data_IF_594640532305
#
_entry.id   IF_594640532305
#
_cell.length_a   1.000
_cell.length_b   1.000
_cell.length_c   1.000
_cell.angle_alpha   90.00
_cell.angle_beta   90.00
_cell.angle_gamma   90.00
#
_symmetry.space_group_name_H-M   'P 1'
#
loop_
_entity.id
_entity.type
_entity.pdbx_description
1 polymer ?
#
# COMPACT_ATOMS: atom_id res chain seq x y z
N UNK A 1 10.00 -29.80 -44.38
CA UNK A 1 10.40 -30.65 -42.71
C UNK A 1 11.58 -30.35 -42.13
N UNK A 2 11.42 -29.45 -40.80
CA UNK A 2 12.76 -29.39 -40.12
C UNK A 2 13.22 -30.51 -39.69
N UNK A 3 14.66 -31.21 -39.96
CA UNK A 3 15.20 -32.41 -39.31
C UNK A 3 15.08 -32.26 -37.47
N UNK A 4 14.73 -33.27 -36.87
CA UNK A 4 15.37 -33.58 -35.61
C UNK A 4 16.57 -33.66 -34.91
N UNK A 5 17.23 -33.29 -34.16
CA UNK A 5 18.39 -33.18 -33.53
C UNK A 5 18.79 -33.96 -33.61
N UNK A 6 19.90 -34.71 -33.45
CA UNK A 6 20.40 -36.07 -33.38
C UNK A 6 20.63 -36.26 -32.36
N UNK A 7 20.72 -37.33 -31.16
CA UNK A 7 20.74 -37.28 -30.15
C UNK A 7 21.79 -36.63 -29.87
N UNK A 8 22.24 -36.74 -28.20
CA UNK A 8 23.52 -36.29 -27.45
C UNK A 8 24.24 -37.79 -27.30
N UNK A 9 25.05 -37.82 -27.92
CA UNK A 9 26.37 -38.78 -27.46
C UNK A 9 26.70 -38.73 -25.33
N UNK A 10 25.63 -39.46 -24.49
CA UNK A 10 25.81 -39.59 -23.03
C UNK A 10 27.03 -40.29 -22.94
N UNK A 11 27.57 -40.82 -23.73
CA UNK A 11 29.04 -41.48 -22.74
C UNK A 11 30.30 -41.03 -23.67
N UNK A 12 30.41 -40.34 -24.39
CA UNK A 12 32.19 -39.67 -24.49
C UNK A 12 32.14 -38.97 -23.45
N UNK A 13 33.88 -39.25 -22.96
CA UNK A 13 34.82 -38.19 -21.58
C UNK A 13 34.51 -36.63 -22.49
N UNK A 14 34.47 -35.76 -21.83
CA UNK A 14 34.50 -34.44 -22.37
C UNK A 14 35.66 -33.97 -23.12
N UNK A 15 36.46 -34.13 -23.85
CA UNK A 15 37.67 -34.13 -24.50
C UNK A 15 38.11 -32.32 -24.49
N UNK A 16 38.96 -31.98 -24.17
CA UNK A 16 39.71 -31.16 -23.47
C UNK A 16 39.65 -30.03 -24.60
N UNK A 17 38.80 -28.60 -24.61
CA UNK A 17 38.28 -27.88 -26.13
C UNK A 17 39.36 -27.00 -25.68
N UNK A 18 39.88 -25.88 -27.14
CA UNK A 18 40.28 -25.27 -27.15
C UNK A 18 39.75 -24.29 -26.79
N UNK A 19 40.54 -22.97 -26.21
CA UNK A 19 39.81 -21.80 -26.04
C UNK A 19 39.21 -21.22 -26.53
N UNK A 20 39.79 -21.11 -28.04
CA UNK A 20 39.14 -20.26 -29.23
C UNK A 20 38.55 -21.24 -30.01
N UNK A 21 38.04 -22.14 -29.88
CA UNK A 21 37.76 -23.29 -30.52
C UNK A 21 35.70 -22.63 -30.63
N UNK A 22 35.18 -23.24 -31.76
CA UNK A 22 33.58 -23.11 -31.84
C UNK A 22 33.00 -23.29 -30.29
N UNK A 23 33.22 -24.54 -29.94
CA UNK A 23 32.95 -25.48 -28.61
C UNK A 23 32.75 -24.46 -28.10
N UNK A 24 33.79 -23.96 -27.63
CA UNK A 24 34.29 -23.15 -26.10
C UNK A 24 33.60 -22.01 -26.19
N UNK A 25 33.09 -21.07 -27.87
CA UNK A 25 32.87 -19.80 -27.88
C UNK A 25 31.28 -20.19 -27.36
N UNK A 26 30.83 -21.99 -27.96
CA UNK A 26 28.89 -22.23 -27.25
C UNK A 26 28.61 -22.19 -26.30
N UNK A 27 29.78 -23.05 -25.38
CA UNK A 27 30.19 -23.17 -23.99
C UNK A 27 29.74 -21.55 -23.14
N UNK A 28 30.44 -20.66 -23.34
CA UNK A 28 30.65 -19.20 -22.71
C UNK A 28 29.48 -18.38 -22.86
N UNK A 29 28.66 -18.12 -24.11
CA UNK A 29 27.49 -17.74 -24.75
C UNK A 29 26.70 -18.40 -23.82
N UNK A 30 26.46 -20.10 -23.71
CA UNK A 30 25.45 -20.60 -22.54
C UNK A 30 25.47 -20.11 -21.49
N UNK A 31 26.57 -19.78 -20.89
CA UNK A 31 27.16 -20.01 -19.11
C UNK A 31 26.50 -18.74 -18.72
N UNK A 32 26.95 -17.22 -19.96
CA UNK A 32 26.54 -16.21 -19.64
C UNK A 32 24.87 -15.78 -20.10
N UNK A 33 24.52 -16.32 -20.64
CA UNK A 33 22.87 -16.81 -20.75
C UNK A 33 22.16 -16.91 -19.12
N UNK A 34 23.08 -18.29 -18.57
CA UNK A 34 22.33 -18.80 -17.16
C UNK A 34 22.88 -17.80 -16.19
N UNK A 35 24.24 -17.01 -16.24
CA UNK A 35 24.30 -16.47 -15.67
C UNK A 35 23.36 -15.18 -15.78
N UNK A 36 22.86 -14.27 -16.31
CA UNK A 36 21.90 -13.44 -16.56
C UNK A 36 20.70 -14.25 -16.00
N UNK A 37 20.14 -15.15 -16.74
CA UNK A 37 18.71 -15.38 -15.91
C UNK A 37 18.59 -16.04 -14.73
N UNK A 38 20.34 -16.07 -13.74
CA UNK A 38 20.29 -16.23 -12.05
C UNK A 38 20.23 -15.15 -11.69
N UNK A 39 20.39 -14.33 -12.29
CA UNK A 39 21.00 -13.08 -11.89
C UNK A 39 19.24 -12.15 -11.72
N UNK A 40 18.45 -12.30 -12.92
CA UNK A 40 16.86 -11.91 -12.62
C UNK A 40 16.54 -12.45 -12.04
N UNK A 41 16.31 -13.68 -11.88
CA UNK A 41 15.69 -14.76 -10.63
C UNK A 41 16.74 -14.60 -9.04
N UNK A 42 17.67 -13.53 -8.79
CA UNK A 42 17.89 -13.06 -7.61
C UNK A 42 17.71 -11.87 -7.56
N UNK A 43 17.59 -10.94 -8.31
CA UNK A 43 16.89 -9.71 -8.21
C UNK A 43 15.64 -9.71 -7.94
N UNK A 44 14.51 -10.58 -8.60
CA UNK A 44 12.85 -10.79 -8.78
C UNK A 44 12.74 -11.45 -7.02
N UNK A 45 13.87 -12.47 -6.47
CA UNK A 45 13.92 -12.93 -5.21
C UNK A 45 13.99 -11.80 -4.11
N UNK A 46 15.00 -11.12 -4.43
CA UNK A 46 15.71 -10.20 -3.40
C UNK A 46 14.13 -9.14 -3.07
N UNK A 47 13.55 -8.55 -4.39
CA UNK A 47 12.62 -7.50 -4.21
C UNK A 47 11.12 -8.28 -3.64
N UNK A 48 10.80 -9.78 -3.49
CA UNK A 48 9.87 -10.53 -3.25
C UNK A 48 10.18 -10.38 -1.51
N UNK A 49 11.57 -10.50 -1.05
CA UNK A 49 11.85 -10.77 0.13
C UNK A 49 12.06 -9.44 1.76
N UNK A 50 12.44 -8.74 0.15
CA UNK A 50 12.15 -6.95 1.17
C UNK A 50 10.63 -6.60 1.19
N UNK A 51 9.60 -7.18 0.12
CA UNK A 51 8.32 -7.20 0.47
C UNK A 51 7.91 -7.76 2.17
N UNK A 52 7.99 -9.07 1.39
CA UNK A 52 7.87 -10.13 2.84
C UNK A 52 8.46 -9.62 4.27
N UNK A 53 9.73 -9.09 4.45
CA UNK A 53 10.66 -8.25 5.56
C UNK A 53 9.90 -7.28 5.60
N UNK A 54 9.45 -6.29 5.23
CA UNK A 54 8.11 -4.82 5.63
C UNK A 54 7.03 -5.69 5.94
N UNK A 55 6.43 -6.51 5.41
CA UNK A 55 4.77 -7.18 6.24
C UNK A 55 4.91 -7.79 7.11
N UNK A 56 6.42 -8.60 7.21
CA UNK A 56 7.00 -9.19 8.73
C UNK A 56 6.91 -8.39 10.03
N UNK A 57 7.40 -7.12 9.46
CA UNK A 57 7.42 -6.14 10.79
C UNK A 57 5.88 -6.34 11.18
N UNK A 58 5.23 -5.21 9.88
CA UNK A 58 3.58 -5.16 10.19
C UNK A 58 3.16 -6.03 10.60
N UNK A 59 2.90 -7.41 10.41
CA UNK A 59 2.53 -8.48 11.73
C UNK A 59 2.78 -8.59 13.20
N UNK A 60 4.01 -8.22 12.70
CA UNK A 60 4.52 -8.18 14.19
C UNK A 60 4.23 -7.48 15.66
N UNK A 61 3.74 -6.39 14.74
CA UNK A 61 3.77 -4.96 15.52
C UNK A 61 1.83 -4.67 15.37
N UNK A 62 1.14 -5.87 14.99
CA UNK A 62 -0.49 -5.75 15.05
C UNK A 62 -0.85 -6.29 16.55
N UNK A 63 -1.96 -5.42 16.84
CA UNK A 63 -2.32 -6.00 18.16
C UNK A 63 -3.19 -7.12 17.96
N UNK A 64 -3.32 -8.20 18.83
CA UNK A 64 -3.50 -9.33 18.43
C UNK A 64 -5.43 -9.31 18.51
N UNK A 65 -5.73 -8.12 19.93
CA UNK A 65 -7.03 -8.48 20.05
C UNK A 65 -7.91 -7.09 19.40
N UNK A 66 -7.51 -6.56 18.28
CA UNK A 66 -8.29 -5.62 17.43
C UNK A 66 -8.56 -5.73 16.50
N UNK A 67 -10.04 -6.03 15.54
CA UNK A 67 -11.12 -6.46 15.29
C UNK A 67 -10.49 -5.79 13.71
N UNK A 68 -9.95 -4.38 13.60
CA UNK A 68 -10.28 -2.97 12.93
C UNK A 68 -9.36 -2.06 13.14
N UNK A 69 -8.58 -1.82 12.32
CA UNK A 69 -7.75 -0.50 12.56
C UNK A 69 -8.62 0.85 12.23
N UNK A 70 -8.55 1.98 12.75
CA UNK A 70 -8.99 3.17 12.13
C UNK A 70 -7.78 3.63 11.04
N UNK A 71 -8.07 4.73 10.36
CA UNK A 71 -7.11 5.23 9.61
C UNK A 71 -5.81 6.19 10.21
N UNK A 72 -6.56 6.64 11.22
CA UNK A 72 -5.39 7.11 12.30
C UNK A 72 -4.56 6.67 13.15
N UNK A 73 -5.23 4.85 13.52
CA UNK A 73 -4.30 4.07 13.83
C UNK A 73 -3.40 2.97 12.94
N UNK A 74 -3.42 3.21 11.72
CA UNK A 74 -2.74 2.83 11.00
C UNK A 74 -1.58 3.77 10.14
N UNK A 75 -2.04 5.43 10.33
CA UNK A 75 -0.72 6.02 10.56
C UNK A 75 0.04 5.57 11.31
N UNK A 76 -0.21 5.94 12.34
CA UNK A 76 0.77 5.87 14.08
C UNK A 76 1.38 4.11 13.95
N UNK A 77 1.10 3.70 13.09
CA UNK A 77 1.29 1.93 13.14
C UNK A 77 2.57 2.75 11.97
N UNK A 78 2.51 3.51 10.51
CA UNK A 78 3.52 3.44 9.58
C UNK A 78 4.47 4.47 10.06
N UNK A 79 3.96 5.45 11.18
CA UNK A 79 5.25 6.57 11.74
C UNK A 79 5.98 5.64 12.81
N UNK A 80 5.62 4.42 13.39
CA UNK A 80 6.43 3.56 13.98
C UNK A 80 7.44 2.75 13.21
N UNK A 81 6.72 2.13 12.12
CA UNK A 81 7.79 1.75 10.91
C UNK A 81 8.61 2.53 10.30
N UNK A 82 8.33 3.69 10.15
CA UNK A 82 9.18 4.89 9.92
C UNK A 82 10.31 5.30 10.91
N UNK A 83 10.21 4.89 12.22
CA UNK A 83 11.19 5.24 13.19
C UNK A 83 11.54 3.87 13.60
N UNK A 84 11.83 3.01 13.16
CA UNK A 84 12.35 1.66 13.38
C UNK A 84 13.78 1.36 13.53
N UNK A 85 14.53 2.19 12.94
CA UNK A 85 16.10 2.38 12.43
C UNK A 85 16.35 3.96 13.37
N UNK A 86 15.44 4.58 13.99
CA UNK A 86 15.90 5.63 15.42
C UNK A 86 17.01 5.16 16.41
N UNK A 87 16.93 3.92 16.89
CA UNK A 87 18.33 3.49 17.78
C UNK A 87 19.43 2.85 17.24
N UNK A 88 18.94 2.22 15.85
CA UNK A 88 20.60 2.28 14.87
C UNK A 88 21.04 3.57 14.79
N UNK A 89 20.46 4.29 14.19
CA UNK A 89 21.14 6.45 14.20
C UNK A 89 21.43 6.41 15.32
N UNK A 90 21.13 6.51 16.35
CA UNK A 90 21.48 6.92 17.50
C UNK A 90 22.65 6.03 18.40
N UNK A 91 22.74 4.99 18.46
CA UNK A 91 24.05 4.10 18.57
C UNK A 91 25.46 4.72 17.79
N UNK A 92 24.58 4.39 16.60
CA UNK A 92 26.17 4.70 15.26
C UNK A 92 26.28 6.74 15.88
N UNK A 93 25.58 7.24 16.28
CA UNK A 93 26.18 8.77 16.67
C UNK A 93 27.11 8.40 17.58
N UNK A 94 26.05 7.96 18.87
CA UNK A 94 26.86 8.22 20.24
C UNK A 94 28.47 7.36 20.30
N UNK A 95 28.21 6.72 19.30
CA UNK A 95 29.50 5.77 18.76
C UNK A 95 30.80 6.67 17.82
N UNK A 96 30.28 7.43 17.37
CA UNK A 96 31.21 8.34 16.66
C UNK A 96 31.57 9.60 17.53
N UNK A 97 30.47 9.73 18.39
CA UNK A 97 30.48 11.22 19.46
C UNK A 97 31.93 10.76 20.48
N UNK A 98 31.75 9.29 20.47
CA UNK A 98 33.04 8.96 22.02
C UNK A 98 34.09 8.60 21.35
N UNK A 99 34.09 8.56 20.24
CA UNK A 99 35.50 8.14 18.61
C UNK A 99 35.64 9.42 18.55
N UNK A 100 35.39 10.52 18.24
CA UNK A 100 35.11 11.60 17.35
C UNK A 100 37.26 11.95 16.63
N UNK A 101 38.14 11.48 17.47
CA UNK A 101 39.26 11.57 17.26
C UNK A 101 40.22 10.56 16.25
N UNK A 102 39.11 9.34 15.95
CA UNK A 102 39.51 8.56 15.43
C UNK A 102 39.02 8.10 14.11
N UNK A 103 38.31 9.03 13.18
CA UNK A 103 37.47 8.97 12.26
C UNK A 103 36.35 8.49 12.39
N UNK A 104 35.35 9.01 11.23
CA UNK A 104 33.60 8.27 11.62
C UNK A 104 33.26 7.22 11.17
N UNK A 105 32.57 6.22 11.86
CA UNK A 105 32.53 4.48 11.86
C UNK A 105 31.58 4.79 11.02
N UNK A 106 30.93 3.29 10.84
CA UNK A 106 29.52 3.39 9.71
C UNK A 106 28.71 4.20 9.28
N UNK A 107 29.52 4.83 8.32
CA UNK A 107 29.43 5.90 7.83
C UNK A 107 28.44 5.42 6.48
N UNK A 108 28.79 4.24 5.77
CA UNK A 108 27.85 4.03 4.56
C UNK A 108 26.54 3.25 4.95
N UNK A 109 26.62 2.50 6.27
CA UNK A 109 25.49 2.51 6.90
C UNK A 109 24.11 3.55 7.15
N UNK A 110 25.31 4.16 8.35
CA UNK A 110 24.24 5.06 8.36
C UNK A 110 23.36 6.13 7.08
N UNK A 111 24.21 6.27 6.27
CA UNK A 111 23.93 7.17 4.99
C UNK A 111 22.64 6.20 4.38
N UNK A 112 22.83 4.82 4.00
CA UNK A 112 22.26 3.94 3.82
C UNK A 112 20.92 4.01 4.31
N UNK A 113 20.49 4.51 5.76
CA UNK A 113 19.48 3.58 6.71
C UNK A 113 18.81 5.25 6.33
N UNK A 114 19.70 6.94 6.51
CA UNK A 114 19.06 8.31 5.85
C UNK A 114 18.12 8.07 4.74
N UNK A 115 19.08 7.73 4.12
CA UNK A 115 18.22 7.78 2.55
C UNK A 115 16.78 6.72 2.42
N UNK A 116 17.09 5.57 2.80
CA UNK A 116 16.23 4.23 2.56
C UNK A 116 14.55 5.43 3.85
N UNK A 117 14.91 5.81 5.35
CA UNK A 117 13.88 6.47 5.78
C UNK A 117 13.54 8.10 4.86
N UNK A 118 14.45 8.71 4.33
CA UNK A 118 14.06 9.98 3.72
C UNK A 118 12.57 9.64 2.90
N UNK A 119 13.59 8.45 1.53
CA UNK A 119 12.58 7.71 0.49
C UNK A 119 10.56 7.73 1.28
N UNK A 120 11.46 7.06 2.59
CA UNK A 120 9.92 6.34 2.92
C UNK A 120 8.78 7.40 3.20
N UNK A 121 9.64 8.72 4.51
CA UNK A 121 8.83 9.65 4.44
C UNK A 121 8.10 10.71 3.21
N UNK A 122 8.75 10.40 2.61
CA UNK A 122 8.59 11.01 1.65
C UNK A 122 7.24 10.38 0.74
N UNK A 123 7.24 9.13 0.35
CA UNK A 123 5.97 8.05 0.23
C UNK A 123 5.05 8.94 0.89
N UNK A 124 5.39 8.62 2.19
CA UNK A 124 4.38 8.87 3.09
C UNK A 124 3.78 9.82 3.04
N UNK A 125 4.46 11.22 2.87
CA UNK A 125 3.71 12.16 2.58
C UNK A 125 2.84 12.88 1.50
N UNK A 126 3.70 12.39 0.32
CA UNK A 126 3.09 12.40 -0.86
C UNK A 126 2.19 11.46 -1.33
N UNK A 127 2.39 10.42 -1.88
CA UNK A 127 1.46 9.39 -2.81
C UNK A 127 0.81 8.56 -2.22
N UNK A 128 1.29 8.43 -0.72
CA UNK A 128 0.98 6.93 0.02
C UNK A 128 1.79 6.22 0.78
N UNK A 129 1.80 5.52 1.28
CA UNK A 129 3.12 4.60 1.98
C UNK A 129 2.09 3.12 1.88
N UNK A 130 2.42 2.29 0.76
CA UNK A 130 2.33 0.89 0.42
C UNK A 130 2.08 0.13 2.14
N UNK A 131 0.65 -0.71 2.46
CA UNK A 131 0.69 -1.31 3.88
C UNK A 131 0.01 -2.45 3.33
N UNK A 132 -0.24 -3.66 4.17
CA UNK A 132 -1.58 -4.47 4.15
C UNK A 132 -2.65 -3.44 4.63
N UNK A 133 -4.10 -4.19 4.05
CA UNK A 133 -5.30 -3.87 3.97
C UNK A 133 -5.35 -3.96 5.44
N UNK A 134 -5.49 -3.48 6.27
CA UNK A 134 -5.56 -3.38 8.11
C UNK A 134 -6.70 -2.87 8.37
N UNK A 135 -7.81 -1.99 7.71
CA UNK A 135 -9.00 -1.63 7.73
C UNK A 135 -9.86 -2.40 7.74
N UNK A 136 -9.92 -2.99 6.92
CA UNK A 136 -10.74 -4.49 6.77
C UNK A 136 -10.81 -5.46 7.44
N UNK A 137 -11.54 -6.28 8.55
CA UNK A 137 -11.67 -7.17 9.36
C UNK A 137 -11.07 -8.97 8.67
N UNK A 138 -11.78 -9.16 7.01
CA UNK A 138 -11.72 -10.10 6.65
C UNK A 138 -10.08 -10.00 6.06
N UNK A 139 -9.00 -9.07 5.86
CA UNK A 139 -7.85 -9.15 5.07
C UNK A 139 -7.21 -8.90 6.45
N UNK A 140 -7.36 -7.97 7.62
CA UNK A 140 -6.80 -8.50 8.67
C UNK A 140 -6.52 -9.66 9.11
N UNK A 141 -7.90 -10.54 9.01
CA UNK A 141 -7.50 -11.98 9.31
C UNK A 141 -6.46 -13.05 8.52
N UNK A 142 -6.64 -12.40 7.15
CA UNK A 142 -5.58 -13.47 6.35
C UNK A 142 -4.09 -12.80 6.37
N UNK A 143 -4.23 -11.83 6.90
CA UNK A 143 -3.21 -11.12 7.36
C UNK A 143 -2.44 -11.67 8.63
N UNK A 144 -2.78 -12.01 9.42
CA UNK A 144 -2.84 -12.53 10.99
C UNK A 144 -2.19 -14.06 10.61
N UNK A 145 -3.19 -14.68 10.02
CA UNK A 145 -2.58 -15.86 9.65
C UNK A 145 -1.43 -16.48 8.57
N UNK A 146 -1.01 -15.34 8.05
CA UNK A 146 -0.14 -15.53 6.77
C UNK A 146 1.39 -15.97 7.78
N UNK A 147 1.74 -17.24 7.22
CA UNK A 147 2.82 -17.95 7.58
C UNK A 147 4.18 -17.66 7.10
N UNK A 148 4.23 -16.31 6.44
CA UNK A 148 5.45 -15.48 5.83
C UNK A 148 5.78 -16.55 4.79
N UNK A 149 4.60 -17.39 4.48
CA UNK A 149 4.76 -17.52 2.98
C UNK A 149 5.08 -16.61 1.59
N UNK A 150 6.14 -16.57 1.06
CA UNK A 150 6.37 -15.48 0.18
C UNK A 150 5.19 -15.70 -1.46
N UNK A 151 4.87 -16.83 -1.26
CA UNK A 151 3.81 -17.50 -2.29
C UNK A 151 2.35 -17.02 -2.51
N UNK A 152 2.15 -16.50 -0.67
CA UNK A 152 0.95 -15.98 -0.50
C UNK A 152 0.81 -14.64 -0.12
N UNK A 153 1.91 -13.92 -0.82
CA UNK A 153 1.80 -12.33 -0.78
C UNK A 153 0.35 -11.96 -1.87
N UNK A 154 0.39 -12.38 -3.04
CA UNK A 154 -0.58 -11.78 -3.90
C UNK A 154 -2.21 -12.04 -3.46
N UNK A 155 -2.42 -12.89 -1.94
CA UNK A 155 -3.86 -13.04 -1.58
C UNK A 155 -3.90 -11.83 -0.76
N UNK A 156 -2.60 -10.99 -0.06
CA UNK A 156 -2.72 -9.68 0.57
C UNK A 156 -3.09 -8.86 0.25
N UNK A 157 -4.13 -7.72 -0.08
CA UNK A 157 -4.71 -7.25 -0.28
C UNK A 157 -3.80 -5.83 0.45
N UNK A 158 -3.07 -4.97 -0.66
CA UNK A 158 -2.06 -3.94 -0.26
C UNK A 158 -2.87 -2.33 -0.28
N UNK A 159 -2.79 -1.58 0.29
CA UNK A 159 -3.22 -0.33 0.49
C UNK A 159 -2.22 0.95 0.74
N UNK A 160 -2.71 2.41 -0.19
CA UNK A 160 -2.20 3.17 0.37
C UNK A 160 -2.35 4.37 1.33
N UNK A 161 -2.19 4.49 2.32
CA UNK A 161 -2.05 5.12 3.19
C UNK A 161 -1.29 6.24 3.64
N UNK A 162 -2.14 7.71 3.65
CA UNK A 162 -0.75 9.01 3.00
C UNK A 162 -1.28 9.60 4.68
N UNK A 163 -0.54 10.06 5.33
CA UNK A 163 -0.23 11.49 6.43
C UNK A 163 -1.69 11.79 6.56
N UNK A 164 -2.05 12.92 5.46
CA UNK A 164 -3.74 13.17 5.88
C UNK A 164 -4.51 12.60 6.00
N UNK A 165 -4.72 10.83 6.00
CA UNK A 165 -5.49 10.28 6.37
C UNK A 165 -5.66 10.28 7.43
N UNK A 166 -4.49 10.87 8.67
CA UNK A 166 -4.95 10.57 10.33
C UNK A 166 -5.81 12.23 10.48
N UNK A 167 -6.16 12.91 9.73
CA UNK A 167 -6.84 14.16 9.51
C UNK A 167 -8.02 14.00 9.54
N UNK A 168 -9.07 14.57 10.30
CA UNK A 168 -10.22 14.52 9.94
C UNK A 168 -10.84 15.40 9.00
N UNK A 169 -10.90 14.42 7.54
CA UNK A 169 -11.61 15.46 6.85
C UNK A 169 -12.71 16.56 7.12
N UNK A 170 -12.76 18.02 7.42
CA UNK A 170 -14.01 18.32 7.60
C UNK A 170 -14.62 18.29 6.29
N UNK A 171 -15.98 17.09 6.47
CA UNK A 171 -17.25 17.40 6.18
C UNK A 171 -17.41 18.28 5.47
N UNK A 172 -17.50 19.33 4.68
CA UNK A 172 -18.49 20.11 4.31
C UNK A 172 -20.13 19.23 4.56
N UNK A 173 -20.58 20.04 5.28
CA UNK A 173 -22.20 19.80 5.13
C UNK A 173 -22.71 20.02 4.00
N UNK A 174 -23.30 18.85 3.48
CA UNK A 174 -24.04 18.92 2.20
C UNK A 174 -25.44 20.18 2.56
N UNK A 175 -25.34 21.01 2.53
CA UNK A 175 -26.73 21.51 2.60
C UNK A 175 -27.70 21.15 0.97
N UNK A 176 -28.42 20.35 1.38
CA UNK A 176 -29.78 19.71 0.22
C UNK A 176 -30.33 21.18 -0.02
N UNK A 177 -30.69 21.17 -1.13
CA UNK A 177 -31.30 22.19 -1.50
C UNK A 177 -33.18 21.70 -1.41
N UNK A 178 -33.69 22.80 -0.48
CA UNK A 178 -35.34 22.05 -0.26
C UNK A 178 -35.87 22.02 -1.58
N UNK A 179 -36.48 20.79 -2.24
CA UNK A 179 -37.14 20.58 -3.14
C UNK A 179 -38.82 21.48 -3.28
N UNK A 180 -38.98 22.68 -3.33
CA UNK A 180 -40.04 23.27 -3.37
C UNK A 180 -41.17 22.29 -4.13
N UNK A 181 -42.20 21.99 -3.63
CA UNK A 181 -43.82 21.32 -3.81
C UNK A 181 -44.59 22.44 -4.18
N UNK A 182 -44.54 22.79 -5.73
CA UNK A 182 -45.57 23.37 -6.13
C UNK A 182 -46.73 22.16 -6.33
N UNK A 183 -48.13 22.86 -5.52
CA UNK A 183 -49.29 22.66 -5.91
C UNK A 183 -50.54 23.17 -6.24
N UNK A 184 -50.36 22.56 -7.97
CA UNK A 184 -51.58 22.75 -8.73
C UNK A 184 -52.82 22.76 -8.12
N UNK A 185 -53.71 23.97 -8.18
CA UNK A 185 -54.71 23.62 -9.35
C UNK A 185 -55.53 22.34 -9.26
N UNK A 186 -56.26 22.55 -8.59
CA UNK A 186 -58.18 22.14 -8.90
C UNK A 186 -58.94 22.95 -9.10
N UNK A 187 -60.21 22.63 -10.24
CA UNK A 187 -60.59 23.41 -10.60
C UNK A 187 -61.88 24.14 -10.00
N UNK A 188 -62.77 25.26 -9.91
CA UNK A 188 -64.45 25.66 -10.55
C UNK A 188 -65.01 24.80 -9.89
N UNK A 189 -66.52 24.79 -9.86
CA UNK A 189 -67.91 25.16 -10.11
C UNK A 189 -68.59 25.42 -9.75
N UNK A 190 -69.31 26.55 -10.36
CA UNK A 190 -70.35 27.04 -9.95
C UNK A 190 -71.87 26.61 -9.67
N UNK A 191 -72.16 27.37 -8.67
CA UNK A 191 -73.54 27.92 -9.01
C UNK A 191 -74.27 29.10 -8.24
N UNK A 192 -75.16 30.01 -8.77
CA UNK A 192 -75.87 30.89 -8.05
C UNK A 192 -76.83 30.32 -7.86
N UNK A 193 -77.95 31.22 -6.44
CA UNK A 193 -79.64 31.18 -5.98
C UNK A 193 -79.46 31.75 -4.76
N UNK A 194 -79.75 32.92 -4.77
CA UNK A 194 -80.75 33.85 -4.18
C UNK A 194 -81.72 33.70 -3.03
N UNK A 195 -81.73 34.07 -2.10
CA UNK A 195 -83.20 34.70 -1.66
C UNK A 195 -82.96 35.53 -0.35
N UNK A 196 -83.68 36.38 -0.26
CA UNK A 196 -84.16 37.61 0.65
C UNK A 196 -84.31 37.14 2.03
N UNK A 197 -84.29 36.98 3.15
CA UNK A 197 -85.08 37.97 4.37
C UNK A 197 -84.42 39.38 5.19
N UNK A 198 -85.24 40.30 5.18
CA UNK A 198 -84.64 41.50 6.05
C UNK A 198 -85.39 40.97 7.67
N UNK A 199 -84.35 41.50 8.95
CA UNK A 199 -85.12 42.33 10.11
C UNK A 199 -84.41 42.87 10.68
N UNK A 200 -84.58 44.06 11.13
CA UNK A 200 -84.39 44.69 12.05
C UNK A 200 -83.99 45.29 12.88
N UNK A 201 -83.13 46.48 13.45
CA UNK A 201 -82.62 47.48 14.30
C UNK A 201 -83.62 47.24 16.22
N UNK A 202 -82.99 46.77 16.83
CA UNK A 202 -82.73 47.78 17.77
C UNK A 202 -81.51 47.77 19.26
N UNK A 203 -81.59 49.12 19.61
CA UNK A 203 -80.42 49.84 20.25
C UNK A 203 -81.47 50.39 21.51
N UNK A 204 -81.20 49.80 22.92
CA UNK A 204 -81.06 50.56 24.13
C UNK A 204 -80.33 49.36 24.79
N UNK A 205 -79.58 49.69 25.96
CA UNK A 205 -79.86 50.73 26.87
C UNK A 205 -78.13 50.72 26.81
#
# INVERSE_FOLDING_TARGET
>A
MPKAPKGKNVGQEKKVIHPYSRKAAQITREAHRQDKKEKLKNEKALRLNLIGEKLQWFQNHLDPQKIRYSKRAACNLIERYLSRFNDELEQIELQNDVRARQGRRHCAREAAIRQTVQRERQQFQGYGFEIPDILNASNLKIFREWDFDLKKLPNIKMRKICANDALPKKCKRRTDPAIDRDLGELELKDESSDSDTDQEMTAVE
#
